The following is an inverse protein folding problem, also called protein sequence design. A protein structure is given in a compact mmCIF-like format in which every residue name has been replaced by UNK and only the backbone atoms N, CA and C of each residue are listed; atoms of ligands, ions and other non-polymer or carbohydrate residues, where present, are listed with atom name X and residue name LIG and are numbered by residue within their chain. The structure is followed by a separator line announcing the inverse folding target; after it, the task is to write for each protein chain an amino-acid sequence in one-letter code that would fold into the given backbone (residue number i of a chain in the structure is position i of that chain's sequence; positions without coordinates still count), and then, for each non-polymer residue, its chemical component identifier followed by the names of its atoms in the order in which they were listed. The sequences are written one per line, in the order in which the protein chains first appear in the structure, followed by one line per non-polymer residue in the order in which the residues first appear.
data_IF_326463290637
#
_entry.id   IF_326463290637
#
_cell.length_a   1.000
_cell.length_b   1.000
_cell.length_c   1.000
_cell.angle_alpha   90.00
_cell.angle_beta   90.00
_cell.angle_gamma   90.00
#
_symmetry.space_group_name_H-M   'P 1'
#
loop_
_entity.id
_entity.type
_entity.pdbx_description
1 polymer ?
#
# COMPACT_ATOMS: atom_id res chain seq x y z
N UNK A 1 19.22 30.18 61.68
CA UNK A 1 20.30 29.84 60.67
C UNK A 1 21.38 28.86 61.22
N UNK A 2 21.55 28.12 60.70
CA UNK A 2 22.03 26.57 61.26
C UNK A 2 22.97 25.99 60.35
N UNK A 3 24.40 25.63 61.02
CA UNK A 3 25.47 24.76 60.60
C UNK A 3 25.68 23.78 61.51
N UNK A 4 26.04 22.65 60.96
CA UNK A 4 27.39 21.31 61.27
C UNK A 4 27.68 21.39 62.56
N UNK A 5 27.86 20.28 63.06
CA UNK A 5 28.49 19.28 62.38
C UNK A 5 28.06 17.77 63.65
N UNK A 6 27.98 16.44 63.72
CA UNK A 6 28.72 15.17 63.87
C UNK A 6 28.55 14.41 65.66
N UNK A 7 28.48 13.59 65.87
CA UNK A 7 29.03 12.77 66.44
C UNK A 7 28.24 11.66 67.42
N UNK A 8 28.53 10.31 66.71
CA UNK A 8 28.38 8.99 66.85
C UNK A 8 28.51 8.31 68.25
N UNK A 9 28.16 8.32 69.07
CA UNK A 9 28.29 6.55 70.41
C UNK A 9 27.52 5.52 70.08
N UNK A 10 27.72 4.40 70.30
CA UNK A 10 26.53 3.20 70.67
C UNK A 10 26.69 3.48 72.08
N UNK A 11 25.82 2.36 72.42
CA UNK A 11 25.62 1.48 73.69
C UNK A 11 24.77 0.47 73.68
N UNK A 12 24.58 -1.02 73.42
CA UNK A 12 24.56 -1.60 74.27
C UNK A 12 24.13 -2.45 75.00
N UNK A 13 22.30 -2.93 75.35
CA UNK A 13 22.17 -4.42 75.83
C UNK A 13 20.88 -4.51 76.47
N UNK A 14 20.39 -5.14 75.84
CA UNK A 14 18.70 -6.25 76.62
C UNK A 14 17.63 -5.61 77.10
N UNK A 15 16.48 -6.03 76.49
CA UNK A 15 16.09 -7.08 77.10
C UNK A 15 14.85 -7.87 75.82
N UNK A 16 14.56 -8.71 75.89
CA UNK A 16 13.71 -9.27 75.81
C UNK A 16 11.82 -8.87 75.04
N UNK A 17 11.74 -9.41 74.00
CA UNK A 17 10.29 -10.28 73.58
C UNK A 17 10.66 -10.96 72.21
N UNK A 18 10.15 -12.11 72.75
CA UNK A 18 9.90 -12.88 71.20
C UNK A 18 8.83 -12.75 70.76
N UNK A 19 9.11 -12.17 69.54
CA UNK A 19 7.73 -12.59 68.71
C UNK A 19 8.47 -13.05 67.15
N UNK A 20 8.71 -14.77 67.52
CA UNK A 20 8.39 -15.42 66.00
C UNK A 20 7.37 -14.67 65.13
N UNK A 21 8.02 -14.06 64.25
CA UNK A 21 7.20 -13.85 63.05
C UNK A 21 7.48 -14.90 62.29
N UNK A 22 6.78 -15.99 61.98
CA UNK A 22 6.83 -17.32 61.52
C UNK A 22 6.33 -17.04 60.03
N UNK A 23 7.42 -16.37 59.06
CA UNK A 23 7.44 -16.15 57.56
C UNK A 23 6.84 -17.12 57.24
N UNK A 24 5.36 -17.44 56.78
CA UNK A 24 4.91 -18.30 55.93
C UNK A 24 5.40 -18.19 54.41
N UNK A 25 6.38 -18.89 53.84
CA UNK A 25 7.07 -19.22 52.76
C UNK A 25 5.71 -19.42 51.82
N UNK A 26 5.03 -18.45 51.26
CA UNK A 26 4.19 -19.11 50.59
C UNK A 26 4.92 -19.15 48.93
N UNK A 27 4.57 -20.56 48.65
CA UNK A 27 5.12 -20.63 47.07
C UNK A 27 4.55 -20.23 46.07
N UNK A 28 4.90 -19.18 46.49
CA UNK A 28 4.28 -18.49 44.68
C UNK A 28 4.49 -19.30 43.14
N UNK A 29 3.19 -19.88 42.76
CA UNK A 29 2.56 -20.64 41.48
C UNK A 29 2.45 -19.73 40.49
N UNK A 30 3.21 -19.95 39.15
CA UNK A 30 2.42 -18.92 38.24
C UNK A 30 1.24 -19.54 37.70
N UNK A 31 0.67 -18.79 37.55
CA UNK A 31 -0.78 -18.99 36.74
C UNK A 31 -0.72 -20.18 35.47
N UNK A 32 -0.93 -21.09 35.01
CA UNK A 32 -0.78 -21.59 33.96
C UNK A 32 -1.21 -21.38 32.45
N UNK A 33 -2.65 -20.52 32.99
CA UNK A 33 -3.09 -20.09 31.47
C UNK A 33 -2.47 -18.52 31.77
N UNK A 34 -2.00 -17.58 32.23
CA UNK A 34 -2.12 -15.60 32.39
C UNK A 34 -0.68 -15.57 33.35
N UNK A 35 -0.06 -16.93 33.21
CA UNK A 35 1.64 -16.26 33.42
C UNK A 35 1.96 -16.31 32.25
N UNK A 36 2.32 -14.95 31.40
CA UNK A 36 2.87 -14.96 30.10
C UNK A 36 4.66 -14.82 30.03
N UNK A 37 5.45 -15.42 29.90
CA UNK A 37 6.85 -14.86 29.86
C UNK A 37 6.78 -14.28 28.36
N UNK A 38 6.23 -12.39 28.29
CA UNK A 38 6.21 -11.57 27.44
C UNK A 38 7.56 -11.06 27.63
N UNK A 39 8.51 -11.44 27.15
CA UNK A 39 9.76 -11.01 26.69
C UNK A 39 9.89 -9.67 25.59
N UNK A 40 10.35 -8.93 25.57
CA UNK A 40 10.92 -7.57 25.03
C UNK A 40 12.27 -8.27 24.67
N UNK A 41 11.84 -7.87 22.78
CA UNK A 41 13.03 -8.41 21.86
C UNK A 41 13.62 -6.90 21.46
N UNK A 42 15.02 -6.90 21.53
CA UNK A 42 15.64 -5.91 21.33
C UNK A 42 16.14 -5.61 19.38
N UNK A 43 15.55 -4.83 18.99
CA UNK A 43 15.87 -4.58 17.24
C UNK A 43 16.40 -3.69 17.56
N UNK A 44 17.96 -3.17 16.44
CA UNK A 44 18.11 -2.21 15.61
C UNK A 44 17.84 -2.59 14.68
N UNK A 45 17.40 -1.07 14.14
CA UNK A 45 17.24 -1.02 12.24
C UNK A 45 18.27 0.21 11.80
N UNK A 46 19.16 0.41 11.73
CA UNK A 46 19.71 1.69 10.93
C UNK A 46 20.67 1.83 12.31
N UNK A 47 20.47 3.36 12.91
CA UNK A 47 20.66 4.14 14.23
C UNK A 47 19.75 3.79 14.84
N UNK A 48 18.73 3.19 14.94
CA UNK A 48 17.66 3.31 15.81
C UNK A 48 17.49 1.91 16.68
N UNK A 49 17.62 2.08 18.03
CA UNK A 49 16.91 0.43 18.73
C UNK A 49 15.29 0.52 19.22
N UNK A 50 15.10 -0.37 18.77
CA UNK A 50 13.04 -0.89 18.89
C UNK A 50 13.22 -1.66 19.97
N UNK A 51 12.22 -1.72 20.97
CA UNK A 51 12.21 -2.95 22.09
C UNK A 51 10.79 -3.49 22.19
N UNK A 52 10.17 -4.48 21.40
CA UNK A 52 9.11 -4.84 20.84
C UNK A 52 8.67 -6.28 21.90
N UNK A 53 7.44 -6.69 22.13
CA UNK A 53 6.75 -7.74 22.77
C UNK A 53 7.01 -8.34 21.48
N UNK A 54 7.77 -10.01 22.11
CA UNK A 54 8.33 -11.47 21.50
C UNK A 54 6.96 -12.20 20.63
N UNK A 55 5.95 -11.59 21.37
CA UNK A 55 4.74 -12.28 20.74
C UNK A 55 4.13 -11.66 19.82
N UNK A 56 4.47 -10.65 19.22
CA UNK A 56 4.26 -9.64 18.41
C UNK A 56 4.80 -9.95 16.68
N UNK A 57 6.25 -10.01 16.85
CA UNK A 57 7.22 -10.65 16.38
C UNK A 57 6.94 -12.37 15.75
N UNK A 58 5.95 -13.25 16.94
CA UNK A 58 5.72 -14.50 16.42
C UNK A 58 4.61 -14.81 15.52
N UNK A 59 4.13 -13.57 15.38
CA UNK A 59 2.77 -13.40 14.37
C UNK A 59 3.68 -13.73 12.95
N UNK A 60 4.70 -13.38 12.91
CA UNK A 60 5.82 -13.49 11.29
C UNK A 60 6.23 -15.10 10.83
N UNK A 61 6.29 -15.38 10.06
CA UNK A 61 6.63 -17.18 9.66
C UNK A 61 8.46 -17.03 10.09
N UNK A 62 9.09 -15.61 9.55
CA UNK A 62 10.63 -15.70 9.56
C UNK A 62 10.77 -15.79 11.53
N UNK A 63 10.46 -15.02 11.77
CA UNK A 63 10.51 -14.89 13.44
C UNK A 63 10.24 -15.69 14.29
N UNK A 64 9.10 -16.40 14.00
CA UNK A 64 8.31 -17.05 14.62
C UNK A 64 9.74 -18.57 14.22
N UNK A 65 10.27 -18.55 13.09
CA UNK A 65 11.70 -19.56 13.18
C UNK A 65 12.74 -19.31 13.10
N UNK A 66 13.27 -18.34 13.12
CA UNK A 66 14.58 -17.56 13.88
C UNK A 66 14.69 -18.00 15.27
N UNK A 67 13.20 -17.58 16.34
CA UNK A 67 13.08 -17.96 17.51
C UNK A 67 12.90 -19.52 18.39
N UNK A 68 13.20 -20.31 17.29
CA UNK A 68 13.08 -22.13 17.53
C UNK A 68 14.06 -22.54 17.02
N UNK A 69 15.14 -21.40 16.70
CA UNK A 69 16.35 -21.86 16.49
C UNK A 69 17.37 -22.55 17.38
N UNK A 70 17.75 -23.82 18.28
CA UNK A 70 18.21 -23.80 18.58
C UNK A 70 19.63 -23.45 19.46
N UNK A 71 19.90 -22.71 20.59
CA UNK A 71 21.14 -22.08 20.71
C UNK A 71 22.14 -22.69 21.29
N UNK A 72 23.33 -22.02 20.34
CA UNK A 72 24.56 -22.72 21.37
C UNK A 72 24.54 -22.65 22.57
N UNK A 73 25.37 -23.63 23.25
CA UNK A 73 25.33 -23.23 25.12
C UNK A 73 26.22 -22.56 24.61
N UNK A 74 26.98 -21.84 24.30
CA UNK A 74 28.10 -21.09 24.33
C UNK A 74 27.02 -19.74 25.98
N UNK A 75 28.49 -19.21 26.84
CA UNK A 75 28.20 -18.44 27.30
C UNK A 75 27.96 -16.93 27.37
N UNK A 76 27.85 -16.75 25.41
CA UNK A 76 27.19 -15.52 24.90
C UNK A 76 25.85 -15.24 24.98
N UNK A 77 25.52 -13.88 25.62
CA UNK A 77 24.05 -13.59 25.44
C UNK A 77 22.96 -13.16 24.18
N UNK A 78 22.05 -13.66 23.88
CA UNK A 78 21.03 -14.19 23.31
C UNK A 78 21.19 -12.91 22.05
N UNK A 79 20.70 -13.10 20.93
CA UNK A 79 20.94 -12.26 20.17
C UNK A 79 19.03 -11.95 20.22
N UNK A 80 18.98 -10.80 20.34
CA UNK A 80 17.85 -9.31 20.58
C UNK A 80 17.36 -9.63 22.70
N UNK A 81 18.15 -10.55 23.26
CA UNK A 81 18.02 -10.30 24.73
C UNK A 81 17.85 -9.31 25.40
N UNK A 82 18.70 -8.03 25.08
CA UNK A 82 19.15 -6.72 25.03
C UNK A 82 19.21 -5.51 24.44
N UNK A 83 19.24 -4.56 25.08
CA UNK A 83 19.76 -3.32 24.10
C UNK A 83 21.20 -3.32 23.82
N UNK A 84 22.02 -3.62 24.60
CA UNK A 84 23.73 -4.23 23.69
C UNK A 84 23.80 -5.63 23.46
N UNK A 85 22.69 -6.28 23.15
CA UNK A 85 22.72 -7.45 21.71
C UNK A 85 21.39 -7.55 21.46
N UNK A 86 21.05 -6.38 20.32
CA UNK A 86 20.11 -6.40 19.48
C UNK A 86 20.11 -7.18 18.52
N UNK A 87 19.09 -7.66 17.74
CA UNK A 87 18.77 -7.99 16.31
C UNK A 87 19.21 -7.23 15.63
N UNK A 88 20.30 -7.17 14.90
CA UNK A 88 20.81 -6.10 13.50
C UNK A 88 19.93 -6.55 12.84
N UNK A 89 19.13 -5.76 11.96
CA UNK A 89 18.49 -5.59 10.85
C UNK A 89 19.14 -4.40 9.17
N UNK A 90 19.53 -5.37 8.55
CA UNK A 90 19.96 -4.31 7.28
C UNK A 90 19.05 -4.61 6.44
N UNK A 91 19.25 -3.40 5.30
CA UNK A 91 18.43 -3.41 4.02
C UNK A 91 16.70 -2.68 4.49
N UNK A 92 16.35 -2.39 5.51
CA UNK A 92 15.42 -1.36 5.87
C UNK A 92 15.33 -0.27 6.74
N UNK A 93 15.07 0.82 6.44
CA UNK A 93 14.33 2.03 6.69
C UNK A 93 13.95 1.80 8.21
N UNK A 94 14.59 2.58 9.37
CA UNK A 94 13.72 2.51 10.45
C UNK A 94 12.31 3.36 10.27
N UNK A 95 12.06 4.07 9.96
CA UNK A 95 10.91 5.15 9.83
C UNK A 95 9.61 3.67 8.94
N UNK A 96 10.30 2.51 8.43
CA UNK A 96 9.26 1.82 7.69
C UNK A 96 9.34 0.66 8.01
N UNK A 97 9.92 0.29 9.54
CA UNK A 97 9.18 -0.67 10.78
C UNK A 97 8.50 -0.24 11.34
N UNK A 98 8.96 1.30 11.81
CA UNK A 98 8.03 2.31 12.73
C UNK A 98 6.78 1.90 12.01
N UNK A 99 6.36 2.15 10.88
CA UNK A 99 4.89 2.06 10.08
C UNK A 99 4.62 0.80 10.26
N UNK A 100 5.53 -0.64 9.85
CA UNK A 100 4.98 -1.91 10.38
C UNK A 100 4.37 -1.92 12.12
N UNK A 101 5.62 -1.27 12.93
CA UNK A 101 4.83 -1.31 14.46
C UNK A 101 3.32 -0.83 14.45
N UNK A 102 3.49 0.65 14.13
CA UNK A 102 2.05 1.20 13.93
C UNK A 102 0.78 0.47 13.92
N UNK A 103 0.63 -0.91 12.86
CA UNK A 103 -0.13 -1.21 11.82
C UNK A 103 -0.28 -2.30 12.55
N UNK A 104 0.95 -3.44 13.28
CA UNK A 104 1.07 -4.16 13.96
C UNK A 104 0.40 -3.83 15.64
N UNK A 105 0.44 -2.81 16.15
CA UNK A 105 0.33 -2.66 17.53
C UNK A 105 -1.25 -1.94 17.01
N UNK A 106 -1.95 -1.23 16.33
CA UNK A 106 -3.35 -0.89 16.25
C UNK A 106 -3.78 -1.96 15.97
N UNK A 107 -4.08 -2.94 15.74
CA UNK A 107 -5.04 -4.51 15.77
C UNK A 107 -4.98 -4.63 17.21
N UNK A 108 -4.16 -4.68 17.82
CA UNK A 108 -4.44 -4.92 19.35
C UNK A 108 -4.82 -4.16 20.38
N UNK A 109 -4.47 -2.38 20.54
CA UNK A 109 -5.19 -1.50 20.81
C UNK A 109 -5.59 -0.35 20.37
N UNK A 110 -6.89 -0.66 20.14
CA UNK A 110 -8.03 0.71 20.09
C UNK A 110 -8.49 1.06 18.75
N UNK A 111 -10.03 0.69 18.49
CA UNK A 111 -11.19 1.52 18.28
C UNK A 111 -10.48 3.03 17.58
N UNK A 112 -9.78 3.25 17.20
CA UNK A 112 -10.01 4.65 16.22
C UNK A 112 -8.80 4.33 15.04
N UNK A 113 -9.88 4.79 14.02
CA UNK A 113 -9.22 4.08 12.96
C UNK A 113 -8.11 5.03 12.34
N UNK A 114 -6.82 4.26 11.80
CA UNK A 114 -5.55 4.54 11.73
C UNK A 114 -6.12 5.33 10.16
N UNK A 115 -5.86 6.47 9.57
CA UNK A 115 -6.42 7.13 8.74
C UNK A 115 -5.26 6.21 7.90
N UNK A 116 -5.87 5.07 6.69
CA UNK A 116 -4.63 4.78 6.07
C UNK A 116 -4.15 5.42 4.93
N UNK A 117 -3.20 6.20 5.06
CA UNK A 117 -2.33 7.29 4.59
C UNK A 117 -1.37 5.89 3.69
N UNK A 118 -1.05 5.96 2.49
CA UNK A 118 0.38 5.91 1.77
C UNK A 118 1.58 5.34 2.19
N UNK A 119 2.06 6.67 2.74
CA UNK A 119 2.91 6.61 3.99
C UNK A 119 3.37 5.89 5.37
N UNK A 120 2.09 5.14 5.33
CA UNK A 120 1.81 4.27 6.80
C UNK A 120 1.55 2.62 6.15
N UNK A 121 0.55 2.37 5.33
CA UNK A 121 0.36 1.42 4.45
C UNK A 121 1.74 0.95 3.73
N UNK A 122 1.90 1.06 2.73
CA UNK A 122 2.92 0.82 1.91
C UNK A 122 4.52 0.02 2.36
N UNK A 123 4.56 0.91 3.36
CA UNK A 123 5.84 0.81 4.01
C UNK A 123 5.61 -0.96 4.82
N UNK A 124 4.38 -0.83 5.56
CA UNK A 124 3.83 -1.97 6.47
C UNK A 124 3.58 -2.56 5.50
N UNK A 125 2.95 -2.79 4.49
CA UNK A 125 2.89 -3.95 3.48
C UNK A 125 3.85 -4.40 3.05
N UNK A 126 5.00 -3.99 2.46
CA UNK A 126 6.16 -4.42 1.72
C UNK A 126 7.04 -5.34 3.45
N UNK A 127 7.13 -4.69 4.19
CA UNK A 127 7.60 -5.53 5.88
C UNK A 127 6.99 -6.59 6.18
N UNK A 128 5.41 -6.59 6.01
CA UNK A 128 4.24 -7.79 6.19
C UNK A 128 4.60 -8.61 5.47
N UNK A 129 4.75 -8.31 4.08
CA UNK A 129 5.34 -9.33 2.93
C UNK A 129 6.81 -9.99 3.20
N UNK A 130 7.69 -9.11 3.35
CA UNK A 130 8.85 -9.62 3.54
C UNK A 130 9.46 -10.26 5.03
N UNK A 131 8.61 -10.60 5.81
CA UNK A 131 8.79 -10.91 6.65
C UNK A 131 7.72 -11.94 7.00
N UNK A 132 7.15 -12.35 6.04
CA UNK A 132 5.89 -13.30 6.42
C UNK A 132 4.85 -12.91 7.29
N UNK A 133 4.37 -11.70 7.70
CA UNK A 133 2.86 -11.77 8.39
C UNK A 133 2.08 -11.46 7.78
N UNK A 134 1.59 -12.96 7.29
CA UNK A 134 -0.02 -13.52 6.34
C UNK A 134 -1.07 -12.69 6.61
N UNK A 135 -1.13 -12.47 8.19
CA UNK A 135 -2.90 -11.84 8.70
C UNK A 135 -2.57 -10.91 8.40
N UNK A 136 -1.64 -9.77 8.87
CA UNK A 136 -1.33 -8.53 8.55
C UNK A 136 -1.21 -8.04 6.81
N UNK A 137 -0.20 -9.10 6.16
CA UNK A 137 -0.74 -8.77 5.09
C UNK A 137 -2.15 -8.63 4.18
N UNK A 138 -2.88 -9.81 4.55
CA UNK A 138 -4.28 -9.69 4.17
C UNK A 138 -5.23 -8.45 4.42
N UNK A 139 -4.80 -8.01 5.66
CA UNK A 139 -5.26 -6.73 6.17
C UNK A 139 -5.00 -5.66 5.76
N UNK A 140 -3.82 -5.50 5.56
CA UNK A 140 -3.27 -4.10 4.85
C UNK A 140 -3.75 -3.95 3.36
N UNK A 141 -3.67 -5.62 2.19
CA UNK A 141 -3.85 -5.44 1.14
C UNK A 141 -4.97 -4.74 0.51
N UNK A 142 -6.35 -4.55 1.26
CA UNK A 142 -7.63 -3.65 0.22
C UNK A 142 -6.94 -2.18 1.13
N UNK A 143 -6.58 -2.10 2.31
CA UNK A 143 -5.93 -0.41 2.60
C UNK A 143 -4.69 -0.17 0.99
N UNK A 144 -3.91 -0.71 1.12
CA UNK A 144 -3.25 -0.23 0.18
C UNK A 144 -3.68 -0.31 -1.23
N UNK A 145 -4.36 -1.01 -1.49
CA UNK A 145 -5.52 -1.06 -3.13
C UNK A 145 -6.23 0.70 -3.30
N UNK A 146 -6.61 0.75 -1.99
CA UNK A 146 -7.27 2.43 -1.83
C UNK A 146 -6.39 3.23 -2.04
N UNK A 147 -4.98 3.25 -1.29
CA UNK A 147 -4.31 4.09 -1.00
C UNK A 147 -3.11 4.61 -1.88
N UNK A 148 -3.25 3.49 -3.51
CA UNK A 148 -2.35 3.11 -4.35
C UNK A 148 -2.77 4.19 -5.54
N UNK A 149 -2.09 4.94 -6.50
CA UNK A 149 -2.00 4.99 -8.06
C UNK A 149 -2.10 4.04 -8.58
N UNK A 150 -2.74 3.31 -9.49
CA UNK A 150 -2.56 2.60 -10.65
C UNK A 150 -0.91 2.33 -11.01
N UNK A 151 -0.56 3.44 -11.32
CA UNK A 151 1.18 3.56 -11.74
C UNK A 151 2.02 2.83 -10.54
N UNK A 152 1.80 3.54 -9.26
CA UNK A 152 2.46 2.56 -7.86
C UNK A 152 1.79 1.33 -7.54
N UNK A 153 0.66 0.69 -8.08
CA UNK A 153 0.28 -0.61 -8.11
C UNK A 153 1.11 -1.33 -8.87
N UNK A 154 1.38 -0.88 -9.95
CA UNK A 154 2.02 -1.77 -11.20
C UNK A 154 4.15 -2.04 -10.18
N UNK A 155 4.48 -0.95 -9.69
CA UNK A 155 5.58 -0.93 -9.35
C UNK A 155 5.59 -2.31 -8.29
N UNK A 156 4.54 -1.55 -7.04
CA UNK A 156 4.64 -2.82 -5.74
C UNK A 156 4.45 -4.09 -5.89
N UNK A 157 3.72 -4.20 -7.40
CA UNK A 157 3.03 -5.61 -7.92
C UNK A 157 4.25 -5.86 -8.35
N UNK A 158 5.55 -5.74 -9.35
CA UNK A 158 6.37 -6.19 -9.40
C UNK A 158 7.59 -6.38 -8.78
N UNK A 159 7.74 -5.60 -7.44
CA UNK A 159 8.52 -5.19 -6.79
C UNK A 159 8.56 -6.55 -5.77
N UNK A 160 7.10 -7.10 -5.02
CA UNK A 160 6.45 -8.20 -4.42
C UNK A 160 5.87 -9.57 -4.79
N UNK A 161 6.28 -9.13 -6.39
CA UNK A 161 5.85 -10.76 -7.44
C UNK A 161 3.73 -10.54 -7.32
N UNK A 162 2.93 -9.53 -7.07
CA UNK A 162 1.70 -9.71 -6.65
C UNK A 162 1.20 -9.57 -8.43
N UNK A 163 0.97 -10.69 -9.33
CA UNK A 163 0.78 -10.65 -10.78
C UNK A 163 -0.92 -10.17 -10.54
N UNK A 164 -1.43 -10.19 -9.46
CA UNK A 164 -3.07 -9.82 -9.64
C UNK A 164 -3.33 -8.45 -9.96
N UNK A 165 -2.31 -7.78 -9.75
CA UNK A 165 -2.31 -6.50 -9.79
C UNK A 165 -2.14 -5.72 -10.85
N UNK A 166 -1.63 -6.50 -11.80
CA UNK A 166 -0.41 -5.74 -13.18
C UNK A 166 -1.62 -5.60 -14.16
N UNK A 167 -2.39 -6.81 -14.40
CA UNK A 167 -3.24 -6.68 -15.20
C UNK A 167 -4.72 -5.26 -15.07
N UNK A 168 -5.31 -5.37 -14.01
CA UNK A 168 -5.87 -4.32 -13.59
C UNK A 168 -5.57 -3.08 -13.53
N UNK A 169 -4.15 -2.53 -13.13
CA UNK A 169 -3.96 -1.55 -13.20
C UNK A 169 -3.38 -1.18 -14.44
N UNK A 170 -3.03 -1.84 -15.21
CA UNK A 170 -2.66 -1.74 -16.90
C UNK A 170 -4.00 -1.59 -17.20
N UNK A 171 -5.16 -1.48 -17.24
CA UNK A 171 -6.21 -1.78 -17.79
C UNK A 171 -6.79 -0.36 -17.44
N UNK A 172 -7.00 -0.04 -15.87
CA UNK A 172 -7.19 1.29 -15.82
C UNK A 172 -6.27 2.46 -16.26
N UNK A 173 -5.03 2.06 -16.58
CA UNK A 173 -3.93 3.23 -17.46
C UNK A 173 -4.16 3.10 -18.49
N UNK A 174 -4.59 2.20 -19.12
CA UNK A 174 -4.94 2.49 -20.83
C UNK A 174 -6.35 3.19 -20.93
N UNK A 175 -7.20 3.20 -19.79
CA UNK A 175 -8.60 3.21 -20.14
C UNK A 175 -8.98 4.76 -19.51
N UNK A 176 -7.92 5.86 -18.54
CA UNK A 176 -7.65 6.64 -18.00
C UNK A 176 -7.43 7.54 -18.98
N UNK A 177 -8.69 9.32 -19.08
CA UNK A 177 -8.07 9.83 -20.02
C UNK A 177 -7.06 10.62 -20.17
N UNK A 178 -6.78 10.79 -18.42
CA UNK A 178 -4.81 11.64 -18.57
C UNK A 178 -3.88 11.13 -18.93
N UNK A 179 -3.24 11.51 -20.04
CA UNK A 179 -2.14 11.27 -20.95
C UNK A 179 -1.16 10.94 -19.53
N UNK A 180 -0.05 9.99 -19.52
CA UNK A 180 1.15 9.67 -18.60
C UNK A 180 2.17 10.65 -18.98
N UNK A 181 2.32 10.77 -17.67
CA UNK A 181 3.48 12.12 -17.43
C UNK A 181 4.63 11.62 -17.83
N UNK A 182 6.04 12.33 -17.11
CA UNK A 182 7.12 11.85 -17.85
C UNK A 182 7.72 10.99 -16.97
N UNK A 183 7.21 11.61 -15.71
CA UNK A 183 7.76 10.47 -14.19
C UNK A 183 6.57 9.09 -14.17
N UNK A 184 5.47 8.88 -14.78
CA UNK A 184 4.37 7.95 -14.71
C UNK A 184 5.58 7.14 -15.67
N UNK A 185 5.53 7.49 -17.11
CA UNK A 185 6.45 6.58 -18.09
C UNK A 185 7.86 6.08 -17.60
N UNK A 186 8.44 7.00 -16.84
CA UNK A 186 9.77 6.82 -16.66
C UNK A 186 9.67 5.63 -15.41
N UNK A 187 8.79 5.30 -14.17
CA UNK A 187 8.21 4.87 -13.29
C UNK A 187 7.54 3.14 -13.81
N UNK A 188 6.90 3.04 -15.02
CA UNK A 188 6.58 2.58 -15.51
C UNK A 188 7.05 1.17 -16.69
N UNK A 189 8.09 1.82 -17.19
CA UNK A 189 9.26 0.97 -18.11
C UNK A 189 8.82 1.17 -19.48
N UNK A 190 9.30 0.88 -20.39
CA UNK A 190 9.19 0.89 -22.04
C UNK A 190 7.93 0.21 -22.31
N UNK A 191 8.05 -0.91 -22.34
CA UNK A 191 6.93 -1.86 -22.59
C UNK A 191 5.60 -1.96 -21.72
N UNK A 192 5.76 -0.89 -20.57
CA UNK A 192 4.26 -0.76 -20.12
C UNK A 192 3.41 0.83 -21.03
N UNK A 193 4.70 1.39 -21.36
CA UNK A 193 4.63 3.24 -22.06
C UNK A 193 3.80 2.63 -23.07
N UNK A 194 4.38 1.83 -23.71
CA UNK A 194 4.43 1.00 -25.37
C UNK A 194 2.79 0.11 -25.46
N UNK A 195 2.56 -0.79 -24.18
CA UNK A 195 1.32 -1.34 -24.10
C UNK A 195 0.22 -0.16 -24.30
N UNK A 196 0.41 0.81 -23.29
CA UNK A 196 -0.87 1.67 -23.14
C UNK A 196 -1.29 2.24 -24.23
N UNK A 197 0.19 2.90 -25.08
CA UNK A 197 0.21 4.26 -26.26
C UNK A 197 -0.52 3.03 -27.28
N UNK A 198 -0.36 1.91 -27.32
CA UNK A 198 -0.70 1.08 -28.44
C UNK A 198 -2.18 0.70 -27.74
N UNK A 199 -2.71 0.25 -26.91
CA UNK A 199 -4.38 0.35 -27.04
C UNK A 199 -4.85 1.66 -26.64
N UNK A 200 -4.61 2.63 -26.29
CA UNK A 200 -4.69 3.95 -26.49
C UNK A 200 -5.41 4.39 -28.02
N UNK A 201 -4.17 4.26 -28.36
CA UNK A 201 -3.94 4.76 -30.20
C UNK A 201 -5.26 3.54 -31.02
N UNK A 202 -5.12 1.95 -30.85
CA UNK A 202 -6.22 1.24 -31.22
C UNK A 202 -7.65 1.57 -31.09
N UNK A 203 -7.77 1.89 -29.92
CA UNK A 203 -8.97 2.92 -29.41
C UNK A 203 -9.37 4.19 -30.00
N UNK A 204 -8.63 4.94 -29.92
CA UNK A 204 -8.68 6.41 -30.83
C UNK A 204 -9.15 5.92 -32.66
N UNK A 205 -8.60 5.21 -33.05
CA UNK A 205 -8.88 4.86 -34.61
C UNK A 205 -9.52 4.26 -34.28
N UNK A 206 -10.39 3.33 -33.61
CA UNK A 206 -11.96 2.62 -33.97
C UNK A 206 -12.84 3.95 -33.39
N UNK A 207 -12.72 4.69 -32.57
CA UNK A 207 -13.47 5.99 -32.27
C UNK A 207 -13.54 7.03 -32.93
N UNK A 208 -12.46 7.05 -34.00
CA UNK A 208 -12.91 7.53 -35.65
C UNK A 208 -13.94 7.11 -36.22
N UNK A 209 -15.25 7.23 -35.95
CA UNK A 209 -16.92 7.16 -36.93
C UNK A 209 -16.04 8.08 -38.30
N UNK A 210 -15.57 7.95 -38.96
CA UNK A 210 -15.05 9.07 -40.00
C UNK A 210 -16.11 9.74 -40.10
N UNK A 211 -15.97 11.04 -39.25
CA UNK A 211 -17.42 12.03 -39.92
C UNK A 211 -16.99 12.56 -41.30
N UNK A 212 -18.02 11.77 -42.53
CA UNK A 212 -17.76 12.44 -43.28
C UNK A 212 -18.80 13.36 -43.87
N UNK A 213 -18.28 14.43 -44.79
CA UNK A 213 -19.24 15.81 -44.88
C UNK A 213 -20.26 14.84 -44.63
N UNK A 214 -21.08 16.44 -43.86
CA UNK A 214 -22.50 16.39 -43.52
C UNK A 214 -23.41 17.13 -42.08
N UNK A 215 -24.32 16.71 -41.60
CA UNK A 215 -25.33 17.34 -40.70
C UNK A 215 -25.18 16.48 -39.73
N UNK A 216 -24.53 17.31 -38.55
CA UNK A 216 -24.16 16.26 -37.20
C UNK A 216 -24.75 17.33 -35.91
N UNK A 217 -25.74 16.91 -34.72
CA UNK A 217 -26.54 17.43 -33.53
C UNK A 217 -25.09 17.47 -32.45
N UNK A 218 -25.71 18.53 -32.04
CA UNK A 218 -24.44 18.88 -30.63
C UNK A 218 -23.78 17.67 -29.97
N UNK A 219 -25.17 16.87 -29.93
CA UNK A 219 -24.51 15.77 -29.15
C UNK A 219 -23.55 14.55 -29.79
N UNK A 220 -23.98 14.74 -31.14
CA UNK A 220 -23.17 13.80 -32.06
C UNK A 220 -21.69 14.43 -32.74
N UNK A 221 -21.77 15.80 -32.28
CA UNK A 221 -20.27 16.47 -32.89
C UNK A 221 -19.73 16.90 -31.70
N UNK A 222 -20.11 16.89 -30.64
CA UNK A 222 -19.55 17.41 -29.19
C UNK A 222 -19.00 18.65 -29.30
N UNK A 223 -19.62 19.50 -29.87
CA UNK A 223 -19.75 21.03 -29.58
C UNK A 223 -21.22 21.32 -29.38
N UNK A 224 -20.77 22.05 -28.20
CA UNK A 224 -22.13 23.00 -27.52
C UNK A 224 -21.79 24.53 -27.87
N UNK A 225 -22.17 24.98 -29.36
CA UNK A 225 -22.14 25.96 -29.75
C UNK A 225 -23.37 26.93 -28.77
N UNK A 226 -23.55 27.88 -28.44
CA UNK A 226 -24.01 29.35 -27.43
C UNK A 226 -24.31 30.23 -29.10
N UNK A 227 -24.72 29.74 -30.24
CA UNK A 227 -24.79 30.39 -31.46
C UNK A 227 -26.24 30.41 -32.10
N UNK A 228 -26.83 31.34 -31.94
CA UNK A 228 -28.09 31.65 -33.21
C UNK A 228 -26.99 31.55 -34.45
N UNK A 229 -25.95 30.96 -34.71
CA UNK A 229 -25.75 30.55 -36.37
C UNK A 229 -26.98 30.76 -37.07
N UNK A 230 -27.39 32.05 -37.72
CA UNK A 230 -28.22 32.40 -38.62
C UNK A 230 -28.53 31.65 -40.17
N UNK A 231 -28.43 30.96 -39.87
CA UNK A 231 -28.85 29.69 -41.35
C UNK A 231 -30.39 28.97 -41.08
N UNK A 232 -30.71 29.76 -41.28
CA UNK A 232 -32.17 29.16 -40.98
C UNK A 232 -32.22 28.49 -42.78
N UNK A 233 -31.71 27.17 -42.49
CA UNK A 233 -31.78 26.31 -43.59
C UNK A 233 -33.21 25.93 -43.21
N UNK A 234 -34.33 26.35 -44.47
CA UNK A 234 -36.08 25.75 -44.17
C UNK A 234 -35.58 23.75 -44.33
N UNK A 235 -34.96 23.34 -44.27
CA UNK A 235 -34.88 21.66 -44.59
C UNK A 235 -34.86 21.01 -43.20
N UNK A 236 -35.65 20.00 -42.78
CA UNK A 236 -35.61 19.20 -41.69
C UNK A 236 -34.31 17.93 -41.92
N UNK A 237 -33.06 18.58 -41.77
CA UNK A 237 -32.09 17.74 -42.31
C UNK A 237 -32.17 16.74 -40.61
N UNK A 238 -31.75 15.46 -41.33
CA UNK A 238 -31.27 14.47 -39.94
C UNK A 238 -29.55 14.42 -39.94
N UNK A 239 -29.40 14.28 -38.52
CA UNK A 239 -28.09 14.13 -38.01
C UNK A 239 -27.66 12.77 -38.74
N UNK A 240 -26.54 12.86 -39.12
CA UNK A 240 -25.90 11.84 -39.75
C UNK A 240 -25.61 10.77 -38.98
N UNK A 241 -25.23 11.35 -37.73
CA UNK A 241 -25.11 10.70 -36.60
C UNK A 241 -25.93 9.26 -36.12
N UNK A 242 -26.96 10.51 -35.18
CA UNK A 242 -28.11 9.55 -34.62
C UNK A 242 -29.55 9.61 -35.23
N UNK A 243 -29.63 10.46 -36.35
CA UNK A 243 -31.17 10.51 -37.28
C UNK A 243 -32.10 11.33 -36.42
N UNK A 244 -31.38 11.96 -35.85
CA UNK A 244 -32.79 12.62 -35.40
C UNK A 244 -32.43 14.07 -36.09
N UNK A 245 -34.14 14.77 -36.51
CA UNK A 245 -34.06 16.06 -36.91
C UNK A 245 -34.17 17.20 -35.94
N UNK A 246 -33.10 17.94 -36.48
CA UNK A 246 -33.05 18.82 -35.59
C UNK A 246 -32.63 20.48 -36.31
N UNK A 247 -33.71 21.77 -36.05
CA UNK A 247 -33.06 22.59 -36.73
C UNK A 247 -31.76 23.51 -35.95
N UNK A 248 -30.66 22.80 -36.19
CA UNK A 248 -29.67 23.38 -35.76
C UNK A 248 -28.16 22.39 -35.38
N UNK A 249 -28.15 21.96 -36.94
CA UNK A 249 -26.82 20.95 -36.90
C UNK A 249 -25.52 21.80 -37.65
N UNK A 250 -24.62 21.49 -36.96
CA UNK A 250 -23.37 21.47 -37.56
C UNK A 250 -23.01 21.04 -38.61
N UNK A 251 -22.58 21.56 -40.18
CA UNK A 251 -22.03 21.00 -41.07
C UNK A 251 -20.69 20.86 -40.50
N UNK A 252 -20.23 19.99 -40.91
CA UNK A 252 -18.79 19.01 -40.90
C UNK A 252 -18.14 18.51 -42.55
N UNK A 253 -17.23 19.59 -42.81
CA UNK A 253 -16.81 19.33 -43.98
C UNK A 253 -15.77 18.88 -44.02
N UNK A 254 -15.24 17.63 -43.84
CA UNK A 254 -14.41 16.57 -43.71
C UNK A 254 -13.02 16.83 -43.44
N UNK A 255 -12.62 18.06 -42.49
CA UNK A 255 -11.37 17.80 -41.72
C UNK A 255 -11.29 17.58 -40.19
N UNK A 256 -10.84 16.96 -39.52
CA UNK A 256 -10.97 16.86 -38.11
C UNK A 256 -11.75 15.71 -37.21
N UNK A 257 -11.13 14.62 -36.60
CA UNK A 257 -11.50 13.58 -35.85
C UNK A 257 -12.26 14.12 -34.52
N UNK A 258 -13.62 14.02 -34.62
CA UNK A 258 -14.31 14.34 -33.23
C UNK A 258 -14.40 12.80 -32.18
N UNK A 259 -13.53 12.90 -31.16
CA UNK A 259 -13.65 11.68 -30.32
C UNK A 259 -14.57 11.45 -29.37
N UNK A 260 -15.23 10.51 -29.95
CA UNK A 260 -16.64 10.25 -29.16
C UNK A 260 -16.01 8.52 -28.10
N UNK A 261 -15.01 8.22 -27.28
CA UNK A 261 -15.02 7.06 -26.84
C UNK A 261 -15.79 5.94 -26.44
N UNK A 262 -16.03 5.10 -27.21
CA UNK A 262 -16.80 3.99 -26.65
C UNK A 262 -15.58 2.65 -26.63
N UNK A 263 -15.06 2.15 -25.04
CA UNK A 263 -13.89 1.46 -24.95
C UNK A 263 -14.62 -0.12 -24.97
N UNK A 264 -13.86 -0.80 -25.92
CA UNK A 264 -14.33 -2.30 -26.28
C UNK A 264 -13.75 -2.78 -25.29
N UNK A 265 -14.29 -2.88 -23.97
CA UNK A 265 -13.92 -3.36 -22.81
C UNK A 265 -12.78 -5.16 -22.51
N UNK A 266 -13.65 -5.82 -23.44
CA UNK A 266 -13.89 -7.07 -23.29
C UNK A 266 -12.48 -7.35 -24.23
N UNK A 267 -11.92 -6.75 -25.28
CA UNK A 267 -10.67 -6.87 -25.77
C UNK A 267 -9.24 -6.79 -25.23
N UNK A 268 -9.89 -4.98 -24.70
CA UNK A 268 -8.82 -4.91 -23.66
C UNK A 268 -8.07 -5.21 -22.83
N UNK A 269 -8.81 -5.85 -22.08
CA UNK A 269 -9.04 -6.73 -20.78
C UNK A 269 -8.09 -8.24 -21.45
N UNK A 270 -8.81 -9.21 -22.38
CA UNK A 270 -8.11 -10.14 -23.19
C UNK A 270 -6.31 -9.90 -23.34
N UNK A 271 -6.35 -8.65 -24.33
CA UNK A 271 -4.89 -8.72 -24.78
C UNK A 271 -4.25 -7.96 -23.46
N UNK A 272 -4.36 -7.32 -22.96
CA UNK A 272 -3.87 -7.10 -21.62
C UNK A 272 -3.99 -8.28 -20.73
N UNK A 273 -4.25 -9.06 -20.32
CA UNK A 273 -4.05 -10.59 -19.68
C UNK A 273 -3.14 -11.09 -20.17
N UNK A 274 -2.85 -11.47 -21.79
CA UNK A 274 -2.19 -11.91 -22.13
C UNK A 274 -0.88 -11.47 -22.18
N UNK A 275 -0.65 -10.16 -22.13
CA UNK A 275 0.54 -9.77 -22.13
C UNK A 275 1.27 -9.51 -20.93
N UNK A 276 0.11 -9.63 -19.49
CA UNK A 276 0.94 -10.01 -18.45
C UNK A 276 1.60 -11.78 -17.92
N UNK A 277 0.96 -12.10 -18.75
CA UNK A 277 1.26 -13.68 -19.03
C UNK A 277 2.21 -14.09 -19.51
N UNK A 278 2.32 -12.87 -20.32
CA UNK A 278 3.58 -13.09 -20.87
C UNK A 278 4.82 -12.56 -20.86
N UNK A 279 5.07 -12.23 -19.43
CA UNK A 279 6.13 -11.54 -18.81
C UNK A 279 6.18 -10.02 -18.57
N UNK A 280 5.01 -8.95 -19.30
CA UNK A 280 5.19 -7.92 -19.28
C UNK A 280 5.71 -7.33 -20.31
N UNK A 281 6.66 -7.95 -21.40
CA UNK A 281 7.16 -7.77 -21.79
C UNK A 281 7.09 -7.76 -23.89
N UNK A 282 7.08 -7.25 -24.47
CA UNK A 282 7.10 -7.09 -26.28
C UNK A 282 8.54 -8.13 -26.45
N UNK A 283 8.38 -9.01 -27.47
CA UNK A 283 9.44 -9.78 -27.61
C UNK A 283 9.63 -8.96 -29.29
N UNK A 284 9.95 -8.64 -29.55
CA UNK A 284 10.71 -7.91 -31.12
C UNK A 284 10.71 -9.14 -32.18
#
# INVERSE_FOLDING_TARGET
MSGTTSTSIKDSSSNGRDKVSTTESHIIVNHDEFFFNDALVAIQIEDTLFNIHKYQLLKSEIFSDMFKVPKAKDDKPEEGSSPNNPIKMEGVKASDFAALLKVLYAGQFCTQQLAPTATLVVPAFRLANMWGFSDLRSCLLPLAEKALGDVDKVLLARELGMEGWLAPAHIRLCQRREQLTGEEARKLGMDSVLLIARMREQNASKDRRRFSAGHYCSNCSGFSGNGNSGLSAHFSTACKGCQSVSSGLLYYNGGGNIMSGTWNNTLLEAEVKKWVRNGCIFKD
#
